data_IF_299020638530
#
_entry.id   IF_299020638530
#
_cell.length_a   1.000
_cell.length_b   1.000
_cell.length_c   1.000
_cell.angle_alpha   90.00
_cell.angle_beta   90.00
_cell.angle_gamma   90.00
#
_symmetry.space_group_name_H-M   'P 1'
#
loop_
_entity.id
_entity.type
_entity.pdbx_description
1 polymer ?
#
# COMPACT_ATOMS: atom_id res chain seq x y z
N UNK A 1 -13.90 -12.76 15.66
CA UNK A 1 -13.81 -11.51 15.26
C UNK A 1 -13.07 -11.12 14.13
N UNK A 2 -13.94 -10.18 13.44
CA UNK A 2 -13.27 -10.08 12.16
C UNK A 2 -11.89 -9.06 12.01
N UNK A 3 -11.01 -9.76 11.60
CA UNK A 3 -9.80 -8.74 11.11
C UNK A 3 -9.86 -7.39 10.61
N UNK A 4 -8.94 -6.36 10.70
CA UNK A 4 -9.23 -5.31 9.96
C UNK A 4 -7.57 -4.94 10.05
N UNK A 5 -7.51 -3.47 9.31
CA UNK A 5 -6.30 -2.45 9.55
C UNK A 5 -6.56 -1.55 9.84
N UNK A 6 -5.91 -0.92 10.61
CA UNK A 6 -6.20 0.28 11.52
C UNK A 6 -4.55 0.89 11.58
N UNK A 7 -4.50 1.91 12.31
CA UNK A 7 -3.85 2.71 11.99
C UNK A 7 -3.16 3.50 13.94
N UNK A 8 -1.73 3.82 14.18
CA UNK A 8 -1.63 4.70 15.37
C UNK A 8 -0.69 5.58 14.53
N UNK A 9 -0.78 7.02 14.97
CA UNK A 9 -0.13 8.07 14.60
C UNK A 9 1.04 8.50 15.65
N UNK A 10 2.26 8.18 15.02
CA UNK A 10 3.37 8.25 16.32
C UNK A 10 3.72 9.38 16.22
N UNK A 11 4.08 10.47 14.94
CA UNK A 11 4.28 12.02 14.74
C UNK A 11 3.07 12.24 13.86
N UNK A 12 2.68 13.65 13.69
CA UNK A 12 2.04 14.52 12.80
C UNK A 12 2.15 15.89 12.34
N UNK A 13 1.69 16.29 11.32
CA UNK A 13 1.89 17.89 11.28
C UNK A 13 0.39 17.71 10.71
N UNK A 14 -0.11 18.72 11.91
CA UNK A 14 -1.42 19.45 11.94
C UNK A 14 -2.26 18.94 12.14
N UNK A 15 -2.44 17.45 11.79
CA UNK A 15 -3.37 15.73 11.76
C UNK A 15 -3.61 15.19 10.17
N UNK A 16 -2.82 15.76 9.18
CA UNK A 16 -2.60 15.72 7.79
C UNK A 16 -2.50 14.06 7.73
N UNK A 17 -1.46 13.49 8.86
CA UNK A 17 -1.25 11.94 8.34
C UNK A 17 -2.18 11.20 9.16
N UNK A 18 -2.91 11.96 10.17
CA UNK A 18 -4.18 11.21 10.90
C UNK A 18 -5.25 11.02 9.60
N UNK A 19 -5.66 12.40 8.95
CA UNK A 19 -6.46 12.03 8.21
C UNK A 19 -6.56 11.55 7.18
N UNK A 20 -5.10 11.35 6.14
CA UNK A 20 -4.60 10.30 5.74
C UNK A 20 -4.31 8.82 5.87
N UNK A 21 -4.47 8.19 6.96
CA UNK A 21 -4.37 6.94 7.70
C UNK A 21 -5.73 6.76 7.61
N UNK A 22 -6.63 7.47 7.98
CA UNK A 22 -7.87 7.17 8.20
C UNK A 22 -8.64 7.20 6.73
N UNK A 23 -8.29 7.33 5.77
CA UNK A 23 -8.79 7.74 4.19
C UNK A 23 -8.19 5.96 3.95
N UNK A 24 -7.27 6.23 4.12
CA UNK A 24 -6.10 5.00 4.03
C UNK A 24 -6.46 3.72 4.02
N UNK A 25 -6.84 3.69 5.48
CA UNK A 25 -7.33 2.53 6.15
C UNK A 25 -8.87 2.03 5.74
N UNK A 26 -9.39 2.92 5.47
CA UNK A 26 -11.09 2.43 5.24
C UNK A 26 -11.27 2.52 3.81
N UNK A 27 -10.42 2.74 2.82
CA UNK A 27 -9.90 2.46 1.31
C UNK A 27 -10.00 0.35 1.73
N UNK A 28 -9.31 0.37 2.06
CA UNK A 28 -8.39 -1.25 2.25
C UNK A 28 -9.64 -2.08 2.97
N UNK A 29 -10.00 -1.28 3.87
CA UNK A 29 -10.93 -2.53 4.92
C UNK A 29 -12.85 -2.36 3.99
N UNK A 30 -12.68 -1.32 3.43
CA UNK A 30 -14.23 -1.06 2.35
C UNK A 30 -13.90 -2.79 1.71
N UNK A 31 -12.95 -2.81 1.18
CA UNK A 31 -12.71 -4.11 0.28
C UNK A 31 -11.63 -5.26 0.46
N UNK A 32 -10.89 -5.43 1.60
CA UNK A 32 -10.29 -6.43 2.03
C UNK A 32 -10.36 -6.30 3.55
N UNK A 33 -10.93 -7.97 3.93
CA UNK A 33 -10.40 -8.23 5.61
C UNK A 33 -9.54 -8.68 5.22
N UNK A 34 -8.21 -8.56 6.24
CA UNK A 34 -6.61 -9.23 6.22
C UNK A 34 -7.02 -10.35 7.13
N UNK A 35 -6.04 -11.22 6.44
CA UNK A 35 -5.61 -13.05 7.51
C UNK A 35 -5.66 -12.24 8.90
N UNK A 36 -5.24 -11.53 8.65
CA UNK A 36 -4.52 -11.18 10.73
C UNK A 36 -4.59 -9.79 10.23
N UNK A 37 -4.89 -9.26 11.95
CA UNK A 37 -5.01 -7.76 11.84
C UNK A 37 -3.39 -6.95 11.58
N UNK A 38 -4.14 -5.71 11.55
CA UNK A 38 -2.73 -5.05 10.75
C UNK A 38 -2.73 -3.81 11.66
N UNK A 39 -2.11 -3.05 12.52
CA UNK A 39 -1.45 -1.87 12.69
C UNK A 39 -0.67 -0.90 12.02
N UNK A 40 -0.68 -0.16 11.20
CA UNK A 40 0.13 0.80 10.66
C UNK A 40 0.15 1.91 11.20
N UNK A 41 2.06 2.22 11.41
CA UNK A 41 2.00 2.95 12.77
C UNK A 41 2.94 4.09 11.73
N UNK A 42 2.09 5.27 11.54
CA UNK A 42 2.52 6.31 11.11
C UNK A 42 3.33 7.78 11.91
N UNK A 43 4.82 8.09 11.24
CA UNK A 43 5.75 9.11 11.32
C UNK A 43 5.83 9.98 10.67
N UNK A 44 6.56 10.60 11.15
CA UNK A 44 7.33 11.60 9.75
C UNK A 44 9.03 11.87 10.10
N UNK A 45 9.71 12.31 9.21
CA UNK A 45 11.04 13.02 9.31
C UNK A 45 11.35 13.94 8.15
N UNK A 46 12.50 14.54 8.45
CA UNK A 46 12.30 15.63 7.86
C UNK A 46 13.90 15.20 6.57
N UNK A 47 13.76 15.46 5.33
CA UNK A 47 15.20 15.02 4.51
C UNK A 47 14.75 16.30 3.52
N UNK A 48 15.25 16.80 2.93
CA UNK A 48 15.77 18.28 1.86
C UNK A 48 15.96 16.94 0.19
N UNK A 49 15.81 15.96 0.94
CA UNK A 49 15.52 14.71 -0.76
C UNK A 49 14.25 14.68 -1.62
N UNK A 50 14.56 14.21 -2.26
CA UNK A 50 13.46 13.44 -3.17
C UNK A 50 12.03 12.39 -2.29
N UNK A 51 13.02 11.48 -1.35
CA UNK A 51 11.91 10.98 -0.78
C UNK A 51 10.76 11.30 0.11
N UNK A 52 9.85 11.13 -0.39
CA UNK A 52 8.32 11.17 0.02
C UNK A 52 8.30 10.73 1.13
N UNK A 53 8.18 8.98 1.22
CA UNK A 53 8.15 8.28 1.98
C UNK A 53 8.78 7.62 2.44
N UNK A 54 8.50 6.37 3.77
CA UNK A 54 9.35 5.19 4.14
C UNK A 54 8.93 4.29 4.22
N UNK A 55 8.57 3.06 4.03
CA UNK A 55 7.92 2.15 4.25
C UNK A 55 9.19 1.15 5.49
N UNK A 56 8.79 0.31 6.06
CA UNK A 56 9.74 -0.28 6.50
C UNK A 56 9.39 -2.25 6.56
N UNK A 57 9.98 -2.87 6.77
CA UNK A 57 9.86 -4.55 6.89
C UNK A 57 8.87 -4.75 8.11
N UNK A 58 7.29 -5.23 7.44
CA UNK A 58 6.52 -5.81 8.89
C UNK A 58 7.12 -6.56 9.75
N UNK A 59 6.49 -6.92 11.19
CA UNK A 59 6.54 -7.32 11.62
C UNK A 59 5.21 -7.84 12.59
N UNK A 60 5.85 -8.97 13.35
CA UNK A 60 4.14 -9.56 13.98
C UNK A 60 4.41 -9.99 15.39
N UNK A 61 3.47 -9.65 16.19
CA UNK A 61 3.18 -9.95 17.56
C UNK A 61 1.59 -10.33 17.58
N UNK A 62 1.40 -11.62 18.11
CA UNK A 62 0.21 -12.05 18.38
C UNK A 62 -0.78 -12.09 17.35
N UNK A 63 -0.63 -13.03 16.66
CA UNK A 63 -1.32 -12.90 15.09
C UNK A 63 -1.84 -11.29 14.30
N UNK A 64 -1.18 -10.53 15.28
CA UNK A 64 -0.91 -8.67 14.08
C UNK A 64 0.07 -8.69 13.74
N UNK A 65 -0.24 -8.21 12.79
CA UNK A 65 0.99 -7.38 11.74
C UNK A 65 1.15 -6.18 11.94
N UNK A 66 2.44 -5.59 11.81
CA UNK A 66 2.51 -3.83 12.06
C UNK A 66 3.12 -3.62 10.74
N UNK A 67 2.89 -2.90 10.33
CA UNK A 67 3.88 -2.29 9.33
C UNK A 67 4.47 -0.68 9.65
N UNK A 68 5.17 0.20 9.52
CA UNK A 68 5.35 1.48 9.63
C UNK A 68 5.74 2.32 8.13
N UNK A 69 5.17 3.57 8.75
CA UNK A 69 5.76 4.45 7.48
C UNK A 69 6.08 5.96 7.99
N UNK A 70 6.96 5.92 7.77
CA UNK A 70 7.43 7.99 7.92
C UNK A 70 7.39 8.98 6.46
N UNK A 71 6.49 9.47 6.77
CA UNK A 71 6.53 10.79 5.75
C UNK A 71 7.19 12.01 5.69
N UNK A 72 7.94 12.20 4.79
CA UNK A 72 8.65 13.63 4.64
C UNK A 72 7.97 14.86 5.00
N UNK A 73 8.34 15.67 6.02
CA UNK A 73 7.34 16.79 6.06
C UNK A 73 7.26 17.59 4.55
N UNK A 74 8.23 17.77 3.95
CA UNK A 74 8.64 18.70 3.17
C UNK A 74 7.30 18.60 2.23
N UNK A 75 7.16 17.08 1.84
CA UNK A 75 5.51 16.12 0.87
C UNK A 75 4.42 16.84 1.71
N UNK A 76 4.80 16.64 2.69
CA UNK A 76 3.00 16.95 3.37
C UNK A 76 3.12 18.26 3.85
N UNK A 77 3.60 19.22 3.87
CA UNK A 77 3.41 20.89 3.19
C UNK A 77 2.85 21.06 1.89
N UNK A 78 3.49 20.34 0.82
CA UNK A 78 3.55 20.13 -0.56
C UNK A 78 2.20 19.73 -1.25
N UNK A 79 1.83 18.43 0.02
CA UNK A 79 0.78 17.77 -1.24
C UNK A 79 -0.70 17.53 -0.72
N UNK A 80 -1.50 16.66 -1.37
CA UNK A 80 -2.90 17.33 -1.07
C UNK A 80 -3.28 16.36 -0.16
N UNK A 81 -4.16 16.37 0.66
CA UNK A 81 -4.58 15.06 1.99
C UNK A 81 -4.79 13.38 0.93
N UNK A 82 -5.53 13.67 -0.15
CA UNK A 82 -5.25 13.11 -1.32
C UNK A 82 -3.92 11.74 -1.61
N UNK A 83 -3.23 13.37 -2.04
CA UNK A 83 -1.92 12.70 -2.29
C UNK A 83 -1.45 11.95 -1.13
N UNK A 84 -0.97 12.44 -0.10
CA UNK A 84 -0.65 11.82 1.19
C UNK A 84 -1.49 10.44 2.13
N UNK A 85 -2.64 10.33 1.08
CA UNK A 85 -3.51 9.22 1.57
C UNK A 85 -3.16 7.81 0.57
N UNK A 86 -2.81 8.35 -0.84
CA UNK A 86 -2.54 7.54 -1.76
C UNK A 86 -1.21 7.02 -1.32
N UNK A 87 -0.29 7.66 -1.41
CA UNK A 87 1.01 7.36 -0.50
C UNK A 87 0.93 5.61 0.53
N UNK A 88 -0.21 6.29 1.74
CA UNK A 88 -0.45 5.72 2.86
C UNK A 88 -1.07 4.54 2.30
N UNK A 89 -1.88 4.45 1.59
CA UNK A 89 -2.26 3.72 1.32
C UNK A 89 -1.82 2.09 0.03
N UNK A 90 -0.94 2.74 -0.60
CA UNK A 90 0.14 2.15 -1.62
C UNK A 90 0.83 1.27 -0.43
N UNK A 91 1.22 1.99 0.85
CA UNK A 91 2.63 1.34 1.55
C UNK A 91 1.43 -0.03 2.73
N UNK A 92 0.22 0.20 2.57
CA UNK A 92 -0.75 -0.36 3.27
C UNK A 92 -0.76 -2.14 2.35
N UNK A 93 -0.41 -1.79 0.80
CA UNK A 93 -0.72 -2.51 -0.13
C UNK A 93 0.28 -3.84 0.19
N UNK A 94 1.33 -3.02 0.50
CA UNK A 94 3.22 -3.86 1.12
C UNK A 94 2.86 -4.75 2.05
N UNK A 95 1.82 -4.36 3.23
CA UNK A 95 1.93 -4.37 4.27
C UNK A 95 1.04 -5.33 4.07
N UNK A 96 -0.06 -5.51 3.15
CA UNK A 96 -0.67 -6.73 2.80
C UNK A 96 -0.15 -7.98 1.63
N UNK A 97 1.04 -7.90 1.99
CA UNK A 97 1.91 -8.73 0.97
C UNK A 97 2.46 -8.51 -0.32
N UNK A 98 1.91 -7.25 -0.77
CA UNK A 98 2.67 -7.08 -1.94
C UNK A 98 3.75 -6.92 -1.94
N UNK A 99 4.75 -7.37 -2.96
CA UNK A 99 6.26 -7.59 -2.59
C UNK A 99 7.00 -8.21 -1.53
N UNK A 100 6.33 -9.21 -0.95
CA UNK A 100 6.87 -10.23 0.27
C UNK A 100 6.84 -11.70 -0.59
N UNK A 101 7.49 -12.54 0.51
CA UNK A 101 7.58 -14.14 -0.15
C UNK A 101 6.31 -14.89 -0.70
N UNK A 102 4.73 -14.42 -0.61
CA UNK A 102 3.86 -15.13 -0.75
C UNK A 102 3.82 -14.43 -2.29
N UNK A 103 3.65 -13.24 -2.44
CA UNK A 103 3.73 -12.08 -3.67
C UNK A 103 4.82 -13.23 -4.68
N UNK A 104 5.96 -13.22 -4.33
CA UNK A 104 7.01 -13.45 -5.24
C UNK A 104 6.79 -15.04 -5.72
N UNK A 105 6.15 -16.29 -5.37
CA UNK A 105 5.35 -16.97 -5.45
C UNK A 105 4.58 -17.19 -6.61
N UNK A 106 3.85 -16.30 -7.10
CA UNK A 106 2.68 -15.89 -8.48
C UNK A 106 3.07 -15.56 -9.81
N UNK A 107 4.36 -14.96 -9.72
CA UNK A 107 4.95 -14.93 -11.22
C UNK A 107 6.64 -15.52 -11.29
N UNK A 108 6.33 -15.62 -12.95
CA UNK A 108 8.06 -15.61 -12.88
C UNK A 108 8.99 -14.35 -13.11
N UNK A 109 10.01 -13.94 -12.08
CA UNK A 109 10.61 -12.60 -12.32
C UNK A 109 11.33 -12.28 -13.10
N UNK A 110 11.70 -12.98 -13.96
CA UNK A 110 12.42 -12.77 -15.07
C UNK A 110 11.31 -11.98 -16.42
N UNK A 111 10.02 -12.48 -16.66
CA UNK A 111 8.90 -11.71 -17.44
C UNK A 111 8.14 -10.48 -16.88
N UNK A 112 7.85 -10.78 -15.13
CA UNK A 112 7.08 -10.54 -14.77
C UNK A 112 5.25 -11.07 -14.83
N UNK A 113 5.29 -12.07 -15.67
CA UNK A 113 3.94 -12.88 -15.86
C UNK A 113 3.81 -13.72 -14.84
N UNK A 114 2.37 -13.23 -14.64
CA UNK A 114 2.03 -14.57 -13.18
C UNK A 114 1.54 -16.06 -13.49
N UNK A 115 1.46 -16.73 -12.89
CA UNK A 115 1.74 -18.37 -13.02
C UNK A 115 -0.20 -18.44 -13.45
N UNK A 116 0.35 -19.75 -14.59
CA UNK A 116 -1.17 -20.56 -14.61
C UNK A 116 -1.78 -20.78 -13.61
N UNK A 117 -1.14 -21.07 -12.26
CA UNK A 117 -1.82 -21.23 -11.21
C UNK A 117 -2.72 -19.53 -10.32
N UNK A 118 -1.86 -18.70 -10.47
CA UNK A 118 -2.65 -17.44 -10.21
C UNK A 118 -3.58 -17.22 -11.00
N UNK A 119 -3.38 -17.13 -12.31
CA UNK A 119 -3.79 -16.83 -12.97
C UNK A 119 -5.99 -17.76 -13.08
N UNK A 120 -5.47 -19.27 -12.82
CA UNK A 120 -6.76 -19.47 -12.32
C UNK A 120 -7.62 -19.53 -11.28
N UNK A 121 -7.21 -18.30 -10.71
CA UNK A 121 -7.76 -18.25 -9.11
C UNK A 121 -8.06 -16.75 -9.42
N UNK A 122 -7.68 -15.98 -10.30
CA UNK A 122 -7.66 -14.22 -10.44
C UNK A 122 -7.52 -14.43 -12.23
N UNK A 123 -8.06 -14.19 -12.73
CA UNK A 123 -8.33 -14.63 -14.41
C UNK A 123 -7.83 -13.14 -14.95
N UNK A 124 -8.08 -12.20 -14.52
CA UNK A 124 -7.72 -11.08 -15.38
C UNK A 124 -6.13 -10.75 -14.84
N UNK A 125 -5.70 -11.89 -13.99
CA UNK A 125 -3.74 -11.52 -13.81
C UNK A 125 -3.11 -12.09 -15.59
N UNK A 126 -3.63 -12.67 -15.89
CA UNK A 126 -3.09 -12.82 -17.47
C UNK A 126 -3.04 -11.28 -18.18
N UNK A 127 -3.63 -10.18 -18.10
CA UNK A 127 -3.33 -9.03 -18.58
C UNK A 127 -2.66 -8.11 -18.34
N UNK A 128 -1.51 -8.58 -16.68
CA UNK A 128 -0.96 -8.23 -15.70
C UNK A 128 0.47 -8.24 -16.02
N UNK A 129 1.18 -7.32 -15.28
CA UNK A 129 2.18 -7.77 -15.23
C UNK A 129 3.01 -7.17 -14.16
N UNK A 130 4.23 -8.01 -13.38
CA UNK A 130 4.64 -7.37 -12.49
C UNK A 130 6.29 -6.20 -13.03
N UNK A 131 6.34 -5.27 -12.08
CA UNK A 131 7.57 -4.58 -12.42
C UNK A 131 8.73 -5.50 -12.76
N UNK A 132 9.30 -5.26 -13.27
CA UNK A 132 10.79 -6.81 -13.85
C UNK A 132 12.20 -5.13 -14.23
N UNK A 133 11.69 -3.88 -14.40
CA UNK A 133 13.26 -2.74 -14.49
C UNK A 133 12.75 -2.54 -13.26
N UNK A 134 13.86 -1.22 -13.45
CA UNK A 134 14.46 -0.12 -12.12
C UNK A 134 15.28 -0.44 -11.19
N UNK A 135 15.18 -0.05 -10.31
CA UNK A 135 15.94 -0.51 -9.21
C UNK A 135 14.86 -1.81 -8.12
N UNK A 136 16.03 -2.25 -7.01
CA UNK A 136 15.36 -3.00 -5.92
C UNK A 136 14.68 -2.65 -4.99
N UNK A 137 13.87 -1.09 -5.27
CA UNK A 137 12.63 -0.88 -4.23
C UNK A 137 11.53 -0.66 -4.76
N UNK A 138 11.70 -0.85 -6.40
CA UNK A 138 10.86 -0.91 -7.41
C UNK A 138 10.61 -2.68 -8.06
N UNK A 139 11.69 -3.02 -8.52
CA UNK A 139 11.52 -4.04 -9.12
C UNK A 139 10.67 -5.45 -8.18
N UNK A 140 9.83 -6.03 -8.85
CA UNK A 140 9.54 -7.16 -8.38
C UNK A 140 8.22 -6.98 -7.43
N UNK A 141 8.06 -6.07 -6.57
CA UNK A 141 6.94 -5.59 -5.85
C UNK A 141 6.29 -4.89 -5.92
N UNK A 142 5.89 -4.16 -7.37
CA UNK A 142 5.02 -3.12 -7.96
C UNK A 142 4.61 -3.76 -9.50
N UNK A 143 3.06 -3.35 -9.64
CA UNK A 143 2.73 -3.41 -11.14
C UNK A 143 3.57 -2.55 -12.19
N UNK A 144 4.21 -3.35 -12.78
CA UNK A 144 4.67 -2.87 -13.98
C UNK A 144 4.66 -1.53 -14.69
N UNK A 145 5.03 -0.34 -14.50
CA UNK A 145 4.84 0.73 -14.51
C UNK A 145 5.40 1.34 -15.70
N UNK A 146 5.64 0.92 -17.04
CA UNK A 146 5.26 1.46 -18.45
C UNK A 146 3.71 1.07 -18.82
N UNK A 147 3.26 0.01 -18.46
CA UNK A 147 1.95 -0.52 -18.37
C UNK A 147 1.24 0.07 -17.82
N UNK A 148 1.06 0.52 -16.79
CA UNK A 148 -0.12 0.40 -15.44
C UNK A 148 0.33 2.07 -14.80
N UNK A 149 0.80 3.04 -15.54
CA UNK A 149 1.29 3.73 -15.28
C UNK A 149 1.20 4.58 -13.92
N UNK A 150 -0.42 5.37 -13.70
CA UNK A 150 -0.42 6.04 -12.69
C UNK A 150 -1.67 4.67 -11.50
N UNK A 151 -0.94 3.33 -11.27
CA UNK A 151 -1.89 2.51 -10.77
C UNK A 151 -1.81 2.64 -9.10
N UNK A 152 -2.44 2.57 -8.29
CA UNK A 152 -1.97 2.57 -7.06
C UNK A 152 -0.44 2.01 -6.57
N UNK A 153 -0.69 0.96 -6.61
CA UNK A 153 0.44 0.18 -6.57
C UNK A 153 1.80 -0.01 -7.45
N UNK A 154 1.91 0.68 -8.15
CA UNK A 154 3.11 1.38 -9.18
C UNK A 154 4.12 1.77 -8.53
N UNK A 155 5.15 1.73 -8.62
CA UNK A 155 6.17 2.54 -8.02
C UNK A 155 6.51 3.70 -7.79
N UNK A 156 5.97 4.65 -9.01
CA UNK A 156 6.66 5.70 -8.84
C UNK A 156 5.09 6.72 -8.61
N UNK A 157 5.13 7.95 -7.52
CA UNK A 157 4.12 8.71 -7.40
C UNK A 157 3.68 9.54 -8.91
N UNK A 158 2.50 9.53 -8.61
CA UNK A 158 1.55 10.45 -9.86
C UNK A 158 0.70 11.09 -9.29
N UNK A 159 0.73 12.20 -10.05
CA UNK A 159 -0.30 13.19 -9.91
C UNK A 159 -1.83 13.20 -10.05
N UNK A 160 -1.90 11.69 -10.75
CA UNK A 160 -3.70 11.39 -10.94
C UNK A 160 -3.85 10.21 -10.62
N UNK A 161 -3.48 9.25 -9.73
CA UNK A 161 -3.64 8.01 -9.35
C UNK A 161 -5.11 7.33 -9.44
N UNK A 162 -4.57 6.13 -9.70
CA UNK A 162 -6.32 5.02 -9.66
C UNK A 162 -6.02 3.65 -9.34
N UNK A 163 -7.27 2.94 -9.37
CA UNK A 163 -6.96 1.71 -8.64
C UNK A 163 -7.58 0.61 -9.50
N UNK A 164 -6.57 -0.28 -9.98
CA UNK A 164 -7.82 -1.22 -10.92
C UNK A 164 -8.58 -2.61 -9.83
N UNK A 165 -9.46 -2.87 -10.65
CA UNK A 165 -9.90 -4.14 -9.87
C UNK A 165 -8.99 -5.10 -9.33
N UNK A 166 -7.81 -5.53 -10.26
CA UNK A 166 -7.13 -6.29 -9.78
C UNK A 166 -6.28 -6.77 -8.65
N UNK A 167 -6.03 -5.04 -8.16
CA UNK A 167 -4.81 -4.74 -7.58
C UNK A 167 -5.91 -5.14 -6.09
N UNK A 168 -7.59 -5.31 -5.78
CA UNK A 168 -8.12 -5.38 -4.94
C UNK A 168 -7.92 -7.26 -4.58
N UNK A 169 -8.32 -8.10 -5.98
CA UNK A 169 -8.04 -8.88 -5.88
C UNK A 169 -7.52 -9.96 -6.13
N UNK A 170 -6.10 -9.23 -6.20
CA UNK A 170 -5.01 -10.61 -5.62
C UNK A 170 -4.87 -10.34 -4.34
N UNK A 171 -5.48 -9.89 -3.00
CA UNK A 171 -5.74 -10.42 -1.68
C UNK A 171 -6.37 -11.56 -1.41
N UNK A 172 -6.92 -11.91 -2.07
CA UNK A 172 -6.98 -13.49 -1.73
C UNK A 172 -5.93 -14.62 -2.21
N UNK A 173 -4.98 -13.76 -3.15
CA UNK A 173 -3.93 -14.39 -3.58
C UNK A 173 -2.98 -14.53 -2.45
N UNK A 174 -3.11 -13.64 -1.83
CA UNK A 174 -2.34 -13.16 -0.35
C UNK A 174 -2.85 -13.91 0.91
N UNK A 175 -4.26 -14.51 0.81
CA UNK A 175 -4.55 -15.22 1.61
C UNK A 175 -5.73 -13.88 2.48
N UNK A 176 -5.85 -13.50 2.10
CA UNK A 176 -6.87 -11.94 2.71
C UNK A 176 -8.06 -12.41 1.84
N UNK A 177 -9.26 -12.09 2.54
CA UNK A 177 -10.54 -11.98 1.98
C UNK A 177 -10.93 -10.73 1.27
N UNK A 178 -11.43 -10.77 0.31
CA UNK A 178 -11.74 -9.60 -0.96
C UNK A 178 -13.49 -9.22 -0.25
N UNK A 179 -13.73 -8.20 0.53
CA UNK A 179 -14.89 -8.33 0.88
C UNK A 179 -16.43 -7.58 -0.44
N UNK A 180 -15.48 -6.85 -0.97
CA UNK A 180 -16.06 -5.67 -2.06
C UNK A 180 -15.21 -5.92 -3.13
N UNK A 181 -15.80 -6.27 -4.44
CA UNK A 181 -14.86 -6.24 -5.93
C UNK A 181 -15.26 -4.96 -6.64
N UNK A 182 -13.79 -4.03 -6.67
CA UNK A 182 -14.05 -3.03 -7.75
C UNK A 182 -14.57 -3.37 -9.14
N UNK A 183 -15.60 -2.61 -9.34
CA UNK A 183 -16.66 -2.76 -10.60
C UNK A 183 -15.28 -2.41 -11.95
N UNK A 184 -14.44 -1.59 -12.25
CA UNK A 184 -13.33 -0.65 -12.85
C UNK A 184 -12.61 -0.25 -12.34
N UNK A 185 -11.58 0.45 -13.36
CA UNK A 185 -10.80 1.25 -13.40
C UNK A 185 -11.37 2.68 -12.63
N UNK A 186 -10.54 3.22 -11.27
CA UNK A 186 -11.11 4.18 -10.36
C UNK A 186 -10.48 5.17 -9.98
N UNK A 187 -10.30 6.05 -10.17
CA UNK A 187 -9.49 7.26 -9.49
C UNK A 187 -9.44 7.43 -7.89
N UNK A 188 -8.19 7.89 -7.34
CA UNK A 188 -7.98 7.64 -6.04
C UNK A 188 -9.28 8.83 -5.34
N UNK A 189 -9.37 9.77 -6.32
CA UNK A 189 -9.83 10.73 -5.64
C UNK A 189 -11.22 10.57 -5.76
N UNK A 190 -11.61 9.77 -6.36
CA UNK A 190 -13.10 9.40 -6.54
C UNK A 190 -13.68 8.20 -4.73
N UNK A 191 -12.31 7.49 -4.94
CA UNK A 191 -12.49 6.54 -3.89
C UNK A 191 -12.42 7.23 -3.05
N UNK A 192 -11.69 7.99 -2.60
CA UNK A 192 -11.24 8.92 -0.83
C UNK A 192 -12.00 9.92 -0.86
N UNK A 193 -12.80 10.29 -1.55
CA UNK A 193 -14.22 11.61 -1.78
C UNK A 193 -15.27 10.94 -1.07
N UNK A 194 -15.62 9.69 -1.49
CA UNK A 194 -16.35 8.88 -0.56
C UNK A 194 -16.10 8.54 0.53
N UNK A 195 -14.96 8.54 1.43
CA UNK A 195 -14.36 8.05 2.54
C UNK A 195 -13.90 9.20 3.79
N UNK A 196 -13.69 10.40 2.75
CA UNK A 196 -13.60 11.93 3.64
C UNK A 196 -14.50 11.31 5.02
N UNK A 197 -15.66 12.07 4.48
CA UNK A 197 -16.40 11.78 6.20
C UNK A 197 -17.22 10.66 7.12
N UNK A 198 -16.51 9.39 6.12
CA UNK A 198 -16.63 8.08 7.01
C UNK A 198 -15.71 7.97 8.20
N UNK A 199 -16.52 8.22 9.26
CA UNK A 199 -15.95 8.00 10.29
C UNK A 199 -15.52 6.72 10.18
N UNK A 200 -13.69 6.04 11.16
CA UNK A 200 -13.49 4.85 11.53
C UNK A 200 -14.43 3.74 11.81
N UNK A 201 -15.32 2.80 11.19
CA UNK A 201 -16.21 2.27 11.93
C UNK A 201 -15.90 1.26 12.74
N UNK A 202 -14.20 0.63 12.79
CA UNK A 202 -14.04 -0.15 13.85
C UNK A 202 -13.35 -0.32 14.42
N UNK A 203 -13.78 0.96 15.51
CA UNK A 203 -13.11 1.85 16.50
C UNK A 203 -12.46 0.56 17.98
N UNK A 204 -14.12 0.29 18.38
CA UNK A 204 -14.23 -0.75 19.25
C UNK A 204 -12.98 -2.59 18.98
N UNK A 205 -12.86 -2.57 17.70
CA UNK A 205 -11.94 -3.47 17.45
C UNK A 205 -10.38 -3.21 17.67
N UNK A 206 -10.23 -2.01 17.24
CA UNK A 206 -9.01 -1.29 17.03
C UNK A 206 -8.34 -0.71 18.60
N UNK A 207 -9.35 -0.96 19.57
CA UNK A 207 -8.96 -0.95 20.83
C UNK A 207 -8.59 -1.88 21.75
N UNK A 208 -8.89 -3.27 20.76
CA UNK A 208 -8.48 -4.73 21.65
C UNK A 208 -6.83 -4.85 21.15
N UNK A 209 -6.61 -4.39 20.00
CA UNK A 209 -4.87 -4.45 19.57
C UNK A 209 -3.78 -3.58 20.60
N UNK A 210 -2.89 -4.23 20.58
CA UNK A 210 -2.05 -3.40 21.20
C UNK A 210 -1.13 -2.31 20.04
N UNK A 211 -1.90 -1.07 19.86
CA UNK A 211 -1.54 -0.58 19.14
C UNK A 211 -0.17 0.51 19.42
N UNK A 212 0.77 0.23 20.12
CA UNK A 212 1.94 1.03 21.22
C UNK A 212 2.99 0.05 20.64
N UNK A 213 2.75 -1.69 20.77
CA UNK A 213 3.82 -2.28 20.23
C UNK A 213 4.68 -1.64 19.15
N UNK A 214 5.77 -2.21 19.41
CA UNK A 214 6.54 -1.34 18.18
C UNK A 214 7.68 -2.07 18.50
N UNK A 215 8.63 -2.42 17.27
CA UNK A 215 9.89 -3.12 16.58
C UNK A 215 10.68 -2.43 15.54
N UNK A 216 11.82 -1.98 16.24
CA UNK A 216 12.69 -1.32 15.62
C UNK A 216 13.40 -2.11 13.71
N UNK A 217 12.58 -1.72 12.23
CA UNK A 217 13.08 -3.01 11.60
C UNK A 217 13.96 -2.26 10.09
N UNK A 218 14.30 -2.35 9.34
CA UNK A 218 14.98 -1.96 8.55
C UNK A 218 14.10 -1.33 7.65
N UNK A 219 14.56 0.07 6.96
CA UNK A 219 14.02 0.36 5.76
C UNK A 219 13.78 -0.32 4.43
N UNK A 220 12.38 -0.70 3.96
CA UNK A 220 12.27 -1.96 2.78
C UNK A 220 12.09 -0.86 1.83
N UNK A 221 11.44 -0.09 2.03
CA UNK A 221 10.85 1.00 0.80
C UNK A 221 11.20 2.55 0.82
N UNK A 222 11.67 3.34 -0.19
CA UNK A 222 11.66 4.91 -0.53
C UNK A 222 10.81 5.00 -1.31
N UNK A 223 9.67 5.67 -1.15
CA UNK A 223 9.14 6.46 -2.39
C UNK A 223 9.51 8.03 -2.71
N UNK A 224 9.51 8.06 -4.19
CA UNK A 224 10.29 9.16 -4.58
C UNK A 224 9.83 10.41 -5.76
N UNK A 225 9.93 11.15 -5.21
CA UNK A 225 9.43 12.63 -5.91
C UNK A 225 10.49 12.70 -7.64
N UNK A 226 10.89 11.53 -7.73
CA UNK A 226 11.72 11.47 -9.33
C UNK A 226 10.94 11.10 -10.18
N UNK A 227 10.49 11.85 -11.27
CA UNK A 227 10.23 11.20 -12.92
C UNK A 227 10.99 9.60 -13.19
N UNK A 228 10.05 8.99 -13.86
CA UNK A 228 10.53 7.51 -14.08
C UNK A 228 12.10 7.65 -14.83
N UNK A 229 13.48 7.23 -14.26
CA UNK A 229 14.46 7.07 -15.08
C UNK A 229 14.48 5.78 -14.59
N UNK A 230 14.94 4.98 -15.91
CA UNK A 230 15.16 3.48 -16.10
C UNK A 230 16.82 3.21 -15.70
N UNK A 231 16.87 2.74 -14.11
CA UNK A 231 18.57 2.03 -14.07
C UNK A 231 18.43 0.92 -15.12
N UNK A 232 19.87 1.04 -16.24
CA UNK A 232 19.60 -0.49 -16.47
C UNK A 232 19.98 -1.70 -15.37
N UNK A 233 19.87 -2.55 -15.71
CA UNK A 233 19.71 -4.16 -14.98
C UNK A 233 21.68 -4.52 -15.72
N UNK A 234 22.52 -4.25 -14.66
CA UNK A 234 23.69 -4.79 -14.36
C UNK A 234 23.77 -6.08 -14.90
#
# INVERSE_FOLDING_TARGET
>A
MANLITYKIAADVNGQLKSAARIACNFWNRFVEPESSIVIRLGIFTSFGATIARAYEPYSKDDTIYGVIEFNTKFLAQFSDFDVAGTVAHEIGHTLGYGWDKWMTLFDPITGRFSSEAVAVVPALEKMLVETDYGPGTTLSHWDEERFDAELMTGFKSDAEYVLPITIDVAKLLGHTVLEHLKKKTSLETLFSELKAVQFSEKEQAKALDLDYFVTTPIWEEEYDFGRRKIPLR
#
